data_IF_730026157544
#
_entry.id   IF_730026157544
#
_cell.length_a   1.000
_cell.length_b   1.000
_cell.length_c   1.000
_cell.angle_alpha   90.00
_cell.angle_beta   90.00
_cell.angle_gamma   90.00
#
_symmetry.space_group_name_H-M   'P 1'
#
loop_
_entity.id
_entity.type
_entity.pdbx_description
1 polymer ?
#
# COMPACT_ATOMS: atom_id res chain seq x y z
N UNK A 1 -32.81 1.32 -26.27
CA UNK A 1 -31.64 1.83 -26.46
C UNK A 1 -30.55 1.38 -25.76
N UNK A 2 -29.61 1.02 -26.02
CA UNK A 2 -28.12 0.63 -25.61
C UNK A 2 -27.43 1.36 -25.22
N UNK A 3 -27.18 1.71 -24.26
CA UNK A 3 -26.17 2.22 -23.66
C UNK A 3 -24.41 1.89 -23.72
N UNK A 4 -24.31 2.07 -24.72
CA UNK A 4 -22.91 1.85 -25.08
C UNK A 4 -21.39 2.14 -24.31
N UNK A 5 -21.28 1.88 -23.02
CA UNK A 5 -20.33 2.03 -22.26
C UNK A 5 -18.70 1.96 -22.88
N UNK A 6 -18.49 2.04 -23.84
CA UNK A 6 -16.92 2.33 -24.43
C UNK A 6 -15.58 2.69 -23.76
N UNK A 7 -15.64 1.99 -23.06
CA UNK A 7 -13.88 2.73 -22.43
C UNK A 7 -13.31 3.48 -23.60
N UNK A 8 -13.40 4.47 -23.16
CA UNK A 8 -12.00 5.18 -24.05
C UNK A 8 -10.66 4.55 -24.01
N UNK A 9 -10.03 4.47 -25.40
CA UNK A 9 -9.03 3.79 -25.62
C UNK A 9 -7.58 5.17 -25.22
N UNK A 10 -6.33 4.24 -24.70
CA UNK A 10 -5.36 5.18 -24.36
C UNK A 10 -5.29 5.94 -25.45
N UNK A 11 -5.42 6.30 -26.64
CA UNK A 11 -5.07 7.32 -27.56
C UNK A 11 -6.33 8.20 -27.19
N UNK A 12 -7.55 8.17 -27.48
CA UNK A 12 -8.67 9.33 -27.40
C UNK A 12 -8.49 9.69 -25.92
N UNK A 13 -8.26 8.86 -24.54
CA UNK A 13 -7.55 9.63 -23.53
C UNK A 13 -6.86 10.87 -23.54
N UNK A 14 -5.69 9.97 -23.75
CA UNK A 14 -4.19 11.30 -24.58
C UNK A 14 -4.93 12.20 -25.20
N UNK A 15 -5.86 12.02 -26.27
CA UNK A 15 -5.75 13.52 -27.26
C UNK A 15 -6.91 14.08 -26.73
N UNK A 16 -8.10 13.52 -26.09
CA UNK A 16 -8.72 14.51 -25.29
C UNK A 16 -8.02 15.14 -23.28
N UNK A 17 -7.45 14.53 -23.17
CA UNK A 17 -6.53 15.15 -21.84
C UNK A 17 -5.75 16.62 -22.83
N UNK A 18 -4.99 16.23 -23.77
CA UNK A 18 -4.35 17.08 -24.85
C UNK A 18 -5.38 18.48 -25.55
N UNK A 19 -6.67 17.82 -25.26
CA UNK A 19 -7.66 19.32 -25.84
C UNK A 19 -8.25 20.00 -24.31
N UNK A 20 -8.23 19.04 -23.63
CA UNK A 20 -8.70 19.76 -22.15
C UNK A 20 -7.56 20.95 -21.73
N UNK A 21 -6.20 20.63 -21.59
CA UNK A 21 -5.13 21.38 -21.15
C UNK A 21 -5.01 22.35 -22.32
N UNK A 22 -5.03 22.21 -23.62
CA UNK A 22 -4.98 23.42 -24.46
C UNK A 22 -5.88 24.38 -24.33
N UNK A 23 -6.77 24.13 -23.86
CA UNK A 23 -8.20 25.62 -23.68
C UNK A 23 -8.39 25.59 -22.11
N UNK A 24 -7.05 25.54 -21.59
CA UNK A 24 -7.12 25.96 -20.11
C UNK A 24 -6.27 27.33 -20.16
N UNK A 25 -6.57 28.35 -18.95
CA UNK A 25 -5.31 29.38 -19.13
C UNK A 25 -4.07 29.23 -18.69
N UNK A 26 -3.45 30.00 -18.81
CA UNK A 26 -1.94 29.89 -18.72
C UNK A 26 -1.82 29.94 -16.99
N UNK A 27 -2.56 30.51 -15.99
CA UNK A 27 -2.50 30.04 -14.47
C UNK A 27 -3.10 28.68 -14.12
N UNK A 28 -4.53 27.78 -15.08
CA UNK A 28 -4.82 26.72 -14.74
C UNK A 28 -3.84 25.57 -15.60
N UNK A 29 -3.34 25.85 -16.41
CA UNK A 29 -2.10 24.86 -17.09
C UNK A 29 -1.09 24.86 -16.26
N UNK A 30 -0.71 26.25 -15.71
CA UNK A 30 0.87 25.79 -14.46
C UNK A 30 0.24 24.92 -13.01
N UNK A 31 -1.05 24.82 -12.83
CA UNK A 31 -1.57 24.13 -11.79
C UNK A 31 -1.82 22.94 -11.71
N UNK A 32 -2.31 22.67 -13.10
CA UNK A 32 -2.15 21.07 -13.41
C UNK A 32 -1.07 20.66 -13.89
N UNK A 33 -0.20 21.41 -14.27
CA UNK A 33 1.31 20.78 -14.41
C UNK A 33 1.70 20.73 -12.85
N UNK A 34 1.71 21.49 -11.89
CA UNK A 34 2.26 21.47 -10.89
C UNK A 34 1.59 20.08 -9.81
N UNK A 35 0.28 19.65 -10.47
CA UNK A 35 -0.37 18.63 -9.94
C UNK A 35 0.25 16.98 -10.21
N UNK A 36 0.53 16.92 -11.51
CA UNK A 36 0.85 16.66 -12.32
C UNK A 36 2.40 16.22 -11.71
N UNK A 37 2.97 16.75 -12.00
CA UNK A 37 4.28 16.54 -11.06
C UNK A 37 4.34 16.35 -10.15
N UNK A 38 3.81 16.41 -8.97
CA UNK A 38 3.20 16.07 -7.80
C UNK A 38 3.14 14.60 -7.67
N UNK A 39 2.05 14.06 -8.76
CA UNK A 39 1.43 12.75 -9.03
C UNK A 39 2.55 11.59 -9.72
N UNK A 40 3.66 12.54 -10.40
CA UNK A 40 4.36 11.73 -11.17
C UNK A 40 5.56 11.50 -9.75
N UNK A 41 6.36 12.53 -9.49
CA UNK A 41 6.67 12.47 -7.52
C UNK A 41 6.65 11.43 -7.23
N UNK A 42 5.26 10.95 -6.67
CA UNK A 42 4.53 10.36 -5.33
C UNK A 42 4.50 8.87 -5.92
N UNK A 43 4.55 8.49 -7.61
CA UNK A 43 4.74 7.34 -8.10
C UNK A 43 6.37 7.10 -8.20
N UNK A 44 7.07 8.34 -8.01
CA UNK A 44 8.67 7.62 -8.22
C UNK A 44 9.38 7.30 -7.06
N UNK A 45 8.61 8.41 -5.78
CA UNK A 45 8.68 8.08 -4.58
C UNK A 45 8.22 6.89 -3.64
N UNK A 46 7.57 5.58 -4.68
CA UNK A 46 7.89 4.84 -3.70
C UNK A 46 9.48 4.08 -3.98
N UNK A 47 10.41 4.79 -3.02
CA UNK A 47 11.46 4.86 -2.27
C UNK A 47 11.82 3.55 -1.58
N UNK A 48 10.70 2.09 -1.58
CA UNK A 48 10.41 1.92 -0.68
C UNK A 48 11.84 0.47 -1.08
N UNK A 49 12.51 0.50 -0.59
CA UNK A 49 13.95 -0.77 -0.56
C UNK A 49 13.39 -2.23 -0.92
N UNK A 50 12.16 -2.24 -0.27
CA UNK A 50 11.42 -3.26 -0.65
C UNK A 50 10.05 -3.30 -1.36
N UNK A 51 9.67 -3.99 -2.25
CA UNK A 51 8.27 -3.46 -3.42
C UNK A 51 7.65 -4.69 -2.18
N UNK A 52 6.37 -3.99 -1.99
CA UNK A 52 5.15 -4.91 -1.63
C UNK A 52 4.60 -5.52 -2.80
N UNK A 53 3.73 -6.91 -2.02
CA UNK A 53 3.13 -7.52 -2.88
C UNK A 53 1.78 -7.27 -1.67
N UNK A 54 0.64 -7.16 -3.11
CA UNK A 54 -1.08 -7.18 -2.20
C UNK A 54 -1.29 -8.69 -2.35
N UNK A 55 -2.05 -9.06 -0.73
CA UNK A 55 -2.41 -10.41 -0.44
C UNK A 55 -3.44 -10.27 0.60
N UNK A 56 -4.12 -11.84 0.87
CA UNK A 56 -4.76 -11.66 1.93
C UNK A 56 -4.46 -12.98 2.59
N UNK A 57 -3.46 -12.66 3.77
CA UNK A 57 -3.14 -13.69 4.27
C UNK A 57 -3.52 -13.43 5.87
N UNK A 58 -3.74 -14.62 6.65
CA UNK A 58 -4.01 -14.74 7.89
C UNK A 58 -2.98 -14.78 8.71
N UNK A 59 -2.73 -13.77 9.72
CA UNK A 59 -1.85 -13.69 10.62
C UNK A 59 -2.66 -13.59 12.37
N UNK A 60 -1.90 -14.37 13.10
CA UNK A 60 -1.80 -14.44 14.36
C UNK A 60 -0.68 -13.43 14.99
N UNK A 61 -1.09 -12.24 15.21
CA UNK A 61 -0.11 -11.30 16.49
C UNK A 61 0.14 -11.30 17.87
N UNK A 62 0.69 -10.79 18.68
CA UNK A 62 1.08 -10.92 19.84
C UNK A 62 2.18 -10.22 19.95
N UNK A 63 1.60 -9.14 21.53
CA UNK A 63 2.65 -8.21 21.73
C UNK A 63 2.04 -7.89 23.68
N UNK A 64 2.77 -7.07 24.14
CA UNK A 64 3.07 -7.48 25.67
C UNK A 64 1.36 -7.21 26.35
N UNK A 65 0.38 -7.10 25.70
CA UNK A 65 -0.73 -6.54 26.05
C UNK A 65 -1.62 -7.14 25.10
N UNK A 66 -1.22 -7.78 23.79
CA UNK A 66 -2.26 -7.51 22.63
C UNK A 66 -2.07 -9.10 22.12
N UNK A 67 -3.26 -10.14 21.75
CA UNK A 67 -3.23 -10.98 20.99
C UNK A 67 -4.29 -10.71 20.49
N UNK A 68 -4.25 -10.88 19.09
CA UNK A 68 -5.45 -10.87 17.94
C UNK A 68 -5.20 -11.22 16.81
N UNK A 69 -6.07 -11.20 16.12
CA UNK A 69 -5.95 -12.68 14.94
C UNK A 69 -6.85 -11.96 13.52
N UNK A 70 -6.41 -11.57 12.40
CA UNK A 70 -6.59 -10.54 11.45
C UNK A 70 -5.79 -10.56 10.15
N UNK A 71 -6.42 -10.10 9.17
CA UNK A 71 -5.49 -10.08 7.64
C UNK A 71 -4.64 -8.76 7.35
N UNK A 72 -3.47 -9.59 6.59
CA UNK A 72 -2.30 -9.18 5.93
C UNK A 72 -3.24 -8.89 4.48
N UNK A 73 -2.68 -7.25 4.41
CA UNK A 73 -3.54 -6.47 3.15
C UNK A 73 -2.13 -6.63 2.35
N UNK A 74 -1.49 -6.28 2.49
CA UNK A 74 0.21 -6.21 1.82
C UNK A 74 1.51 -6.59 2.47
N UNK A 75 2.62 -7.28 2.23
CA UNK A 75 3.40 -7.48 2.53
C UNK A 75 4.74 -7.24 1.68
N UNK A 76 6.22 -6.91 2.30
CA UNK A 76 7.35 -6.84 1.63
C UNK A 76 8.25 -7.39 2.56
N UNK A 77 9.53 -7.74 1.74
CA UNK A 77 10.40 -8.17 2.54
C UNK A 77 10.83 -7.71 4.27
N UNK A 78 10.57 -6.47 4.28
CA UNK A 78 10.77 -5.18 5.61
C UNK A 78 9.83 -5.01 6.01
N UNK A 79 8.23 -5.49 6.08
CA UNK A 79 7.39 -4.99 6.58
C UNK A 79 5.78 -5.66 5.91
N UNK A 80 4.87 -5.24 6.66
CA UNK A 80 3.58 -5.66 6.48
C UNK A 80 2.02 -4.32 6.42
N UNK A 81 1.27 -5.02 6.20
CA UNK A 81 0.25 -4.63 6.51
C UNK A 81 -1.17 -4.83 6.81
N UNK A 82 -1.58 -4.66 8.04
CA UNK A 82 -2.47 -5.64 8.61
C UNK A 82 -3.93 -4.81 9.49
N UNK A 83 -4.78 -5.14 8.34
CA UNK A 83 -6.27 -4.78 8.27
C UNK A 83 -6.82 -5.37 9.72
N UNK A 84 -7.22 -4.44 10.87
CA UNK A 84 -7.74 -4.63 12.19
C UNK A 84 -8.00 -3.43 12.59
N UNK A 85 -9.30 -3.46 13.66
CA UNK A 85 -9.30 -2.77 14.46
C UNK A 85 -8.95 -2.80 15.79
N UNK A 86 -8.16 -3.58 15.87
CA UNK A 86 -7.41 -4.12 17.20
C UNK A 86 -6.55 -1.90 17.43
N UNK A 87 -7.12 -1.23 18.68
CA UNK A 87 -5.90 -0.67 19.06
C UNK A 87 -4.84 -0.99 19.62
N UNK A 88 -3.92 -0.04 18.66
CA UNK A 88 -2.50 -0.26 18.78
C UNK A 88 -1.99 0.86 19.15
N UNK A 89 -0.61 1.03 19.09
CA UNK A 89 -0.16 2.40 19.02
C UNK A 89 1.46 2.17 18.70
N UNK A 90 1.83 3.59 17.29
CA UNK A 90 3.60 3.41 16.74
C UNK A 90 4.71 3.10 18.15
N UNK A 91 5.48 2.65 17.20
CA UNK A 91 6.49 1.93 18.51
C UNK A 91 5.75 0.54 19.26
N UNK A 92 4.67 0.00 19.16
CA UNK A 92 4.49 -1.06 19.90
C UNK A 92 5.69 -2.25 19.28
N UNK A 93 5.66 -2.79 20.10
CA UNK A 93 6.42 -3.97 19.37
C UNK A 93 5.35 -5.34 19.04
N UNK A 94 5.54 -6.41 18.43
CA UNK A 94 4.45 -7.19 18.10
C UNK A 94 5.46 -8.31 17.44
N UNK A 95 4.81 -9.48 17.53
CA UNK A 95 4.91 -10.48 16.74
C UNK A 95 3.78 -11.26 16.21
N UNK A 96 4.37 -11.18 14.72
CA UNK A 96 3.61 -11.86 13.75
C UNK A 96 4.17 -13.24 13.50
N UNK A 97 3.04 -14.33 13.23
CA UNK A 97 3.00 -15.35 12.62
C UNK A 97 1.72 -15.74 12.06
N UNK A 98 2.21 -15.79 10.50
CA UNK A 98 1.51 -16.25 9.13
C UNK A 98 2.72 -17.80 8.69
N UNK A 99 1.67 -17.88 7.63
CA UNK A 99 2.38 -18.64 6.18
C UNK A 99 1.73 -18.37 5.35
N UNK A 100 2.94 -18.15 4.04
CA UNK A 100 3.08 -17.89 3.05
C UNK A 100 2.60 -18.86 2.24
N UNK A 101 2.30 -19.34 0.88
CA UNK A 101 1.67 -20.39 -0.23
C UNK A 101 2.65 -21.13 -0.22
N UNK A 102 3.94 -20.64 -0.24
CA UNK A 102 5.02 -21.72 -0.86
C UNK A 102 6.15 -21.91 0.22
N UNK A 103 6.11 -21.73 1.59
CA UNK A 103 6.72 -21.83 2.43
C UNK A 103 5.65 -23.07 3.74
N UNK A 104 6.75 -24.21 3.87
CA UNK A 104 5.94 -25.11 4.53
C UNK A 104 6.02 -24.87 6.23
N UNK A 105 6.84 -24.01 6.68
CA UNK A 105 7.03 -23.70 8.32
C UNK A 105 6.20 -22.18 8.47
N UNK A 106 5.72 -22.00 9.60
CA UNK A 106 4.60 -20.66 9.61
C UNK A 106 6.34 -19.50 9.77
N UNK A 107 5.77 -17.96 9.28
CA UNK A 107 6.90 -17.24 9.33
C UNK A 107 6.97 -16.75 10.48
N UNK A 108 7.33 -16.37 11.78
CA UNK A 108 7.72 -15.84 13.22
C UNK A 108 8.35 -15.12 12.87
N UNK A 109 7.84 -13.51 13.19
CA UNK A 109 8.75 -12.66 12.64
C UNK A 109 8.09 -11.49 14.15
N UNK A 110 9.13 -10.76 14.62
CA UNK A 110 9.10 -9.44 15.36
C UNK A 110 9.21 -7.98 14.58
N UNK A 111 8.32 -7.06 14.78
CA UNK A 111 8.71 -5.82 14.19
C UNK A 111 7.87 -4.80 15.23
N UNK A 112 7.71 -3.41 15.00
CA UNK A 112 7.03 -2.50 15.40
C UNK A 112 6.38 -1.60 14.70
N UNK A 113 4.98 -1.34 15.15
CA UNK A 113 4.14 -0.52 14.45
C UNK A 113 4.71 0.43 14.42
N UNK A 114 5.05 1.42 13.13
CA UNK A 114 5.32 2.19 12.40
C UNK A 114 4.28 3.13 11.80
N UNK A 115 2.98 2.97 11.44
CA UNK A 115 2.10 3.22 11.18
C UNK A 115 0.47 2.92 11.33
N UNK A 116 -0.27 3.66 12.07
CA UNK A 116 -1.50 3.38 12.03
C UNK A 116 -2.33 4.40 11.15
N UNK A 117 -3.67 3.79 10.70
CA UNK A 117 -4.82 4.48 10.14
C UNK A 117 -6.25 3.45 10.64
N UNK A 118 -7.55 4.11 9.95
CA UNK A 118 -8.65 4.08 10.20
C UNK A 118 -8.77 2.26 10.01
N UNK A 119 -7.51 1.64 8.90
CA UNK A 119 -8.24 0.77 7.86
C UNK A 119 -7.01 -0.66 9.11
N UNK A 120 -5.83 0.04 9.80
CA UNK A 120 -5.21 -0.98 10.76
C UNK A 120 -3.85 -0.21 10.66
N UNK A 121 -2.94 -1.19 10.58
CA UNK A 121 -1.72 -1.25 11.10
C UNK A 121 -0.90 -1.21 10.19
N UNK A 122 0.34 -0.29 9.91
CA UNK A 122 1.88 -0.72 8.85
C UNK A 122 2.88 -1.59 10.00
N UNK A 123 3.35 -2.63 10.10
CA UNK A 123 4.97 -3.11 11.14
C UNK A 123 5.87 -3.32 9.98
N UNK A 124 6.55 -2.77 10.78
CA UNK A 124 8.18 -2.91 10.23
C UNK A 124 9.01 -4.00 11.07
N UNK A 125 9.65 -4.84 9.78
CA UNK A 125 10.14 -5.90 10.70
C UNK A 125 11.75 -5.06 11.46
N UNK A 126 11.89 -5.78 12.46
CA UNK A 126 13.19 -5.78 12.89
C UNK A 126 14.11 -6.28 12.17
N UNK A 127 14.04 -7.09 11.35
CA UNK A 127 14.99 -7.65 10.26
C UNK A 127 14.19 -8.23 9.15
N UNK A 128 14.53 -7.91 8.15
CA UNK A 128 13.88 -8.44 6.79
C UNK A 128 13.48 -9.58 6.18
N UNK A 129 12.71 -10.34 6.36
CA UNK A 129 12.49 -11.46 5.08
C UNK A 129 13.43 -12.11 4.06
N UNK A 130 14.24 -12.86 3.97
CA UNK A 130 14.94 -13.60 3.38
C UNK A 130 13.83 -14.19 1.79
N UNK A 131 14.01 -13.54 1.04
CA UNK A 131 13.42 -14.36 -0.37
C UNK A 131 11.88 -14.23 -0.25
N UNK A 132 11.30 -13.13 0.13
CA UNK A 132 9.81 -13.01 -0.32
C UNK A 132 9.34 -11.98 -1.39
#
# INVERSE_FOLDING_TARGET
MTNNDKALSINEVEDRLSELISNMSEAEKRETLERLEKWQQSKLADNREHPRKDTSIYVVCSGSNHYFRDFIKNISAGGLFIETETPLFVNQELITTFFLPDVKDPIKIKGKVVRTDSKGIAVKFDEPIPDI
#
